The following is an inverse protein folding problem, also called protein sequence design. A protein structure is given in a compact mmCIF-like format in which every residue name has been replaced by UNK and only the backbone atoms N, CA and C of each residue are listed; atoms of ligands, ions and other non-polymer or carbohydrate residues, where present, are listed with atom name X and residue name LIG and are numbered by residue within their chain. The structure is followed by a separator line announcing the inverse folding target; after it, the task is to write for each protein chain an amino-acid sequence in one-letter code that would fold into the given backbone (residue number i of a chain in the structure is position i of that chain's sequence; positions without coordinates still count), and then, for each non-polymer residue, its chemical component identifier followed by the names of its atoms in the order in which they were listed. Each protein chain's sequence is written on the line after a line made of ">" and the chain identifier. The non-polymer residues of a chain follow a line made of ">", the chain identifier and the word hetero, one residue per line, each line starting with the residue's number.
data_IF_346712294937
#
_entry.id   IF_346712294937
#
_cell.length_a   1.000
_cell.length_b   1.000
_cell.length_c   1.000
_cell.angle_alpha   90.00
_cell.angle_beta   90.00
_cell.angle_gamma   90.00
#
_symmetry.space_group_name_H-M   'P 1'
#
loop_
_entity.id
_entity.type
_entity.pdbx_description
1 polymer ?
#
# COMPACT_ATOMS: atom_id res chain seq x y z
N UNK A 1 3.81 2.29 7.07
CA UNK A 1 3.04 3.56 8.25
C UNK A 1 1.63 2.97 8.86
N UNK A 2 1.42 3.18 10.55
CA UNK A 2 0.31 3.45 10.53
C UNK A 2 -0.39 4.31 10.72
N UNK A 3 -1.87 5.05 10.26
CA UNK A 3 -2.65 5.69 10.56
C UNK A 3 -3.81 5.45 11.46
N UNK A 4 -4.21 5.93 12.18
CA UNK A 4 -5.56 5.12 13.06
C UNK A 4 -6.65 6.21 12.30
N UNK A 5 -7.57 5.18 11.58
CA UNK A 5 -8.58 6.37 11.18
C UNK A 5 -9.11 7.44 12.17
N UNK A 6 -9.17 6.87 13.34
CA UNK A 6 -10.00 8.29 14.83
C UNK A 6 -8.97 9.54 14.34
N UNK A 7 -7.86 9.36 13.98
CA UNK A 7 -7.12 10.10 13.39
C UNK A 7 -6.26 11.02 12.20
N UNK A 8 -7.34 10.25 11.61
CA UNK A 8 -7.29 10.19 10.00
C UNK A 8 -7.16 12.08 9.14
N UNK A 9 -8.28 12.79 9.67
CA UNK A 9 -8.60 13.99 9.69
C UNK A 9 -7.89 14.78 10.81
N UNK A 10 -6.94 14.50 11.47
CA UNK A 10 -6.50 15.61 12.92
C UNK A 10 -5.84 16.84 11.75
N UNK A 11 -5.98 17.78 12.50
CA UNK A 11 -5.32 18.35 12.00
C UNK A 11 -4.20 19.04 13.12
N UNK A 12 -2.80 19.77 12.50
CA UNK A 12 -2.00 20.72 13.02
C UNK A 12 -1.97 21.79 13.29
N UNK A 13 -1.46 22.63 14.45
CA UNK A 13 -1.61 23.64 15.25
C UNK A 13 -1.97 25.07 13.83
N UNK A 14 -1.30 24.40 12.72
CA UNK A 14 -1.86 25.40 11.39
C UNK A 14 -3.01 25.72 10.59
N UNK A 15 -3.92 24.10 11.35
CA UNK A 15 -5.21 23.70 10.60
C UNK A 15 -4.73 22.98 9.28
N UNK A 16 -3.62 22.55 9.20
CA UNK A 16 -3.66 21.41 8.11
C UNK A 16 -3.55 19.92 8.24
N UNK A 17 -4.17 19.23 7.70
CA UNK A 17 -4.25 18.04 8.00
C UNK A 17 -2.76 17.44 8.07
N UNK A 18 -2.93 16.74 9.43
CA UNK A 18 -1.59 16.29 10.10
C UNK A 18 -0.91 15.34 8.64
N UNK A 19 -1.46 14.27 8.23
CA UNK A 19 -1.02 13.22 7.39
C UNK A 19 -1.05 13.71 5.44
N UNK A 20 -1.78 14.93 5.21
CA UNK A 20 -1.47 15.28 4.33
C UNK A 20 0.16 15.01 3.13
N UNK A 21 0.70 15.42 3.54
CA UNK A 21 2.40 15.08 3.11
C UNK A 21 2.10 13.54 2.84
N UNK A 22 1.29 12.77 3.27
CA UNK A 22 1.51 10.73 2.54
C UNK A 22 0.96 10.97 2.06
N UNK A 23 -0.49 11.27 2.03
CA UNK A 23 -1.97 11.11 1.61
C UNK A 23 -2.12 11.77 0.37
N UNK A 24 -1.82 12.79 -0.12
CA UNK A 24 -1.56 13.48 -1.33
C UNK A 24 -0.49 14.06 -1.80
N UNK A 25 -0.33 12.74 -2.68
CA UNK A 25 0.73 12.47 -3.36
C UNK A 25 0.79 12.18 -4.86
N UNK A 26 1.52 12.80 -5.85
CA UNK A 26 1.17 12.49 -6.88
C UNK A 26 2.50 11.83 -7.61
N UNK A 27 3.12 11.65 -7.03
CA UNK A 27 4.34 10.47 -7.44
C UNK A 27 3.98 9.08 -6.64
N UNK A 28 3.81 9.22 -5.80
CA UNK A 28 3.79 7.48 -5.03
C UNK A 28 2.39 7.12 -4.79
N UNK A 29 2.41 5.87 -5.11
CA UNK A 29 0.92 5.27 -5.06
C UNK A 29 0.74 4.85 -3.29
N UNK A 30 -0.35 5.23 -2.73
CA UNK A 30 -0.95 4.69 -1.61
C UNK A 30 -1.64 3.69 -1.20
N UNK A 31 -1.60 2.25 -0.95
CA UNK A 31 -2.42 1.24 -0.68
C UNK A 31 -2.58 1.45 0.65
N UNK A 32 -3.85 1.74 1.20
CA UNK A 32 -4.47 1.81 2.64
C UNK A 32 -4.95 0.09 2.81
N UNK A 33 -4.61 -0.78 3.80
CA UNK A 33 -4.85 -2.06 4.36
C UNK A 33 -4.97 -1.76 5.65
N UNK A 34 -5.73 -2.82 6.51
CA UNK A 34 -6.64 -2.93 7.99
C UNK A 34 -6.57 -4.92 7.59
N UNK A 35 -6.75 -5.10 8.81
CA UNK A 35 -7.42 -6.79 8.93
C UNK A 35 -7.97 -7.06 8.01
N UNK A 36 -9.15 -6.30 8.05
CA UNK A 36 -9.90 -6.47 6.51
C UNK A 36 -10.35 -5.11 5.49
N UNK A 37 -11.46 -4.94 5.08
CA UNK A 37 -11.05 -3.89 3.79
C UNK A 37 -12.18 -2.61 4.70
N UNK A 38 -12.93 -3.36 5.67
CA UNK A 38 -13.93 -1.70 6.12
C UNK A 38 -13.14 -0.71 6.85
N UNK A 39 -11.91 -0.48 7.68
CA UNK A 39 -11.42 0.73 7.83
C UNK A 39 -10.69 1.24 6.44
N UNK A 40 -10.36 0.42 6.23
CA UNK A 40 -9.48 0.84 4.68
C UNK A 40 -10.19 1.72 3.45
N UNK A 41 -11.10 1.03 3.18
CA UNK A 41 -12.26 1.54 2.24
C UNK A 41 -13.08 3.30 3.03
N UNK A 42 -12.96 3.06 4.52
CA UNK A 42 -13.49 3.82 5.09
C UNK A 42 -12.16 5.47 4.62
N UNK A 43 -10.67 5.02 4.86
CA UNK A 43 -10.00 6.11 4.93
C UNK A 43 -9.95 6.48 3.36
N UNK A 44 -10.18 5.69 2.47
CA UNK A 44 -10.27 5.51 0.90
C UNK A 44 -11.13 7.04 0.75
N UNK A 45 -12.38 6.34 1.02
CA UNK A 45 -13.45 7.51 1.10
C UNK A 45 -13.04 9.15 1.10
N UNK A 46 -12.14 8.94 2.59
CA UNK A 46 -12.05 10.38 2.75
C UNK A 46 -11.10 10.87 1.83
N UNK A 47 -10.64 9.84 1.18
CA UNK A 47 -8.87 11.04 0.66
C UNK A 47 -9.91 10.94 -0.96
N UNK A 48 -10.64 10.23 -1.11
CA UNK A 48 -11.24 10.58 -2.69
C UNK A 48 -12.57 12.20 -2.38
N UNK A 49 -12.96 12.27 -0.88
CA UNK A 49 -13.65 13.37 -0.74
C UNK A 49 -12.45 14.52 -0.65
N UNK A 50 -11.55 14.51 -0.25
CA UNK A 50 -10.21 15.41 -0.41
C UNK A 50 -9.40 15.57 -1.25
N UNK A 51 -9.90 15.08 -2.51
CA UNK A 51 -9.82 15.00 -3.68
C UNK A 51 -7.98 14.44 -3.84
N UNK A 52 -7.39 13.54 -2.87
CA UNK A 52 -6.37 13.24 -2.71
C UNK A 52 -5.99 11.92 -4.17
N UNK A 53 -5.46 12.18 -4.76
CA UNK A 53 -5.01 11.60 -6.57
C UNK A 53 -3.96 9.97 -5.30
N UNK A 54 -4.05 8.92 -6.45
CA UNK A 54 -3.22 7.81 -6.26
C UNK A 54 -3.36 6.91 -4.38
N UNK A 55 -4.43 6.85 -4.30
CA UNK A 55 -5.05 6.35 -2.97
C UNK A 55 -5.78 4.99 -4.01
N UNK A 56 -5.10 3.74 -2.91
CA UNK A 56 -5.53 2.46 -3.43
C UNK A 56 -6.24 1.76 -2.41
N UNK A 57 -6.96 0.40 -2.26
CA UNK A 57 -7.00 -0.46 -0.98
C UNK A 57 -7.07 -1.72 -1.53
N UNK A 58 -6.45 -2.06 -0.28
CA UNK A 58 -5.89 -3.68 -0.55
C UNK A 58 -7.16 -4.66 -0.63
N UNK A 59 -7.52 -5.24 -1.63
CA UNK A 59 -8.74 -6.00 -1.71
C UNK A 59 -8.80 -7.25 -0.24
N UNK A 60 -9.95 -7.37 0.59
CA UNK A 60 -9.83 -8.21 1.54
C UNK A 60 -8.71 -8.23 2.63
N UNK A 61 -8.26 -6.97 2.78
CA UNK A 61 -6.96 -6.73 3.57
C UNK A 61 -6.03 -7.88 3.80
N UNK A 62 -5.12 -7.53 5.29
CA UNK A 62 -4.65 -8.54 5.64
C UNK A 62 -5.13 -10.09 5.97
N UNK A 63 -5.81 -9.86 5.77
CA UNK A 63 -6.43 -11.47 6.37
C UNK A 63 -6.34 -12.29 4.93
N UNK A 64 -7.38 -11.17 4.01
CA UNK A 64 -7.01 -12.52 2.51
C UNK A 64 -5.78 -12.46 1.79
N UNK A 65 -5.04 -11.51 2.43
CA UNK A 65 -2.81 -11.55 2.40
C UNK A 65 -2.82 -12.57 2.70
N UNK A 66 -2.89 -12.82 4.11
CA UNK A 66 -2.49 -14.55 4.70
C UNK A 66 -2.93 -15.51 4.36
N UNK A 67 -4.30 -15.48 4.01
CA UNK A 67 -4.88 -16.70 3.50
C UNK A 67 -4.31 -16.81 1.84
N UNK A 68 -3.76 -15.76 1.07
CA UNK A 68 -3.84 -16.03 -0.19
C UNK A 68 -2.48 -16.30 -0.50
N UNK A 69 -1.86 -15.68 0.20
CA UNK A 69 -0.19 -15.25 -0.08
C UNK A 69 1.10 -16.29 0.97
N UNK A 70 -0.02 -16.20 2.42
CA UNK A 70 1.43 -16.62 3.04
C UNK A 70 1.13 -18.04 3.34
N UNK A 71 -0.32 -18.46 3.32
CA UNK A 71 -0.79 -19.86 3.71
C UNK A 71 -1.12 -20.15 2.64
N UNK A 72 -1.26 -20.04 1.15
CA UNK A 72 -2.07 -20.58 0.04
C UNK A 72 -2.76 -22.38 0.17
N UNK A 73 -3.46 -22.46 -0.11
CA UNK A 73 -3.84 -23.82 -0.32
C UNK A 73 -4.00 -24.01 -1.48
N UNK A 74 -3.42 -25.92 -1.52
CA UNK A 74 -3.38 -26.67 -2.42
C UNK A 74 -4.20 -26.72 -3.43
N UNK A 75 -4.57 -26.23 -4.87
CA UNK A 75 -5.17 -27.06 -5.74
C UNK A 75 -5.80 -29.00 -5.35
N UNK A 76 -6.96 -29.20 -6.07
CA UNK A 76 -6.86 -30.86 -6.34
C UNK A 76 -6.58 -30.91 -7.67
N UNK A 77 -6.00 -32.26 -7.95
CA UNK A 77 -5.09 -32.74 -9.26
C UNK A 77 -6.14 -32.36 -10.25
N UNK A 78 -7.34 -32.32 -10.21
CA UNK A 78 -7.98 -32.54 -11.51
C UNK A 78 -8.41 -30.79 -11.70
N UNK A 79 -7.59 -29.81 -11.04
CA UNK A 79 -7.90 -28.54 -11.22
C UNK A 79 -7.12 -28.26 -12.91
N UNK A 80 -7.50 -27.38 -13.82
CA UNK A 80 -6.65 -26.44 -14.39
C UNK A 80 -5.28 -25.90 -14.47
N UNK A 81 -4.53 -26.23 -15.25
CA UNK A 81 -3.36 -25.90 -15.04
C UNK A 81 -2.99 -24.06 -14.73
N UNK A 82 -3.67 -23.51 -14.87
CA UNK A 82 -3.68 -21.70 -14.54
C UNK A 82 -3.91 -21.97 -12.96
N UNK A 83 -4.73 -22.46 -12.27
CA UNK A 83 -4.93 -22.63 -10.59
C UNK A 83 -3.26 -22.93 -10.02
N UNK A 84 -2.81 -24.28 -10.98
CA UNK A 84 -1.73 -24.58 -10.34
C UNK A 84 -0.56 -23.71 -10.56
N UNK A 85 -0.19 -23.01 -11.55
CA UNK A 85 0.27 -21.87 -11.86
C UNK A 85 0.44 -20.70 -10.82
N UNK A 86 -1.09 -20.28 -10.69
CA UNK A 86 -1.54 -19.60 -9.71
C UNK A 86 -0.61 -19.96 -8.19
N UNK A 87 -0.91 -20.85 -7.60
CA UNK A 87 -0.93 -21.66 -6.09
C UNK A 87 1.07 -21.69 -6.41
N UNK A 88 1.84 -21.90 -7.21
CA UNK A 88 3.27 -22.03 -7.17
C UNK A 88 3.30 -20.59 -6.84
N UNK A 89 3.10 -19.83 -7.55
CA UNK A 89 3.43 -17.89 -7.66
C UNK A 89 3.28 -17.54 -6.41
N UNK A 90 2.05 -17.92 -5.57
CA UNK A 90 1.61 -17.71 -4.28
C UNK A 90 2.76 -18.67 -3.38
N UNK A 91 3.36 -19.61 -3.16
CA UNK A 91 4.12 -20.73 -2.69
C UNK A 91 5.45 -20.25 -3.03
N UNK A 92 5.76 -19.23 -3.98
CA UNK A 92 7.32 -18.51 -4.02
C UNK A 92 6.95 -17.28 -2.89
N UNK A 93 5.94 -16.48 -3.45
CA UNK A 93 5.82 -15.50 -2.56
C UNK A 93 5.83 -15.94 -1.24
N UNK A 94 4.91 -16.81 -0.57
CA UNK A 94 5.07 -17.29 0.83
C UNK A 94 6.23 -17.37 1.36
N UNK A 95 7.07 -17.77 0.72
CA UNK A 95 8.64 -18.06 0.96
C UNK A 95 9.66 -16.84 1.40
N UNK A 96 9.01 -16.01 0.21
CA UNK A 96 9.86 -14.57 0.28
C UNK A 96 9.24 -13.98 1.61
N UNK A 97 7.99 -13.91 1.55
CA UNK A 97 6.98 -12.82 2.70
C UNK A 97 7.06 -13.25 3.96
N UNK A 98 7.28 -14.70 4.11
CA UNK A 98 7.05 -15.53 5.80
C UNK A 98 8.38 -15.91 6.41
N UNK A 99 9.37 -14.92 5.71
CA UNK A 99 10.64 -15.70 6.09
C UNK A 99 11.65 -16.73 6.44
N UNK A 100 11.46 -17.17 4.68
CA UNK A 100 12.18 -18.11 4.56
C UNK A 100 13.57 -17.74 4.21
N UNK A 101 14.65 -18.19 5.39
CA UNK A 101 15.70 -18.12 5.50
C UNK A 101 16.23 -20.15 5.02
N UNK A 102 15.64 -20.66 3.91
CA UNK A 102 16.07 -21.79 3.66
C UNK A 102 15.85 -22.19 2.34
N UNK A 103 15.52 -21.65 0.94
CA UNK A 103 16.04 -22.16 0.15
C UNK A 103 17.11 -21.44 -0.97
N UNK A 104 17.81 -22.14 -1.31
CA UNK A 104 19.40 -22.02 -1.93
C UNK A 104 19.37 -21.02 -2.71
N UNK A 105 20.62 -20.11 -2.38
CA UNK A 105 20.91 -18.81 -3.53
C UNK A 105 21.39 -19.63 -5.56
N UNK A 106 20.11 -18.95 -6.03
CA UNK A 106 20.62 -19.10 -8.05
C UNK A 106 20.66 -17.27 -7.51
N UNK A 107 22.25 -16.79 -7.97
CA UNK A 107 22.57 -15.61 -8.41
C UNK A 107 22.00 -15.04 -9.51
N UNK A 108 20.58 -13.84 -9.06
CA UNK A 108 20.49 -13.40 -10.64
C UNK A 108 20.31 -11.92 -9.79
N UNK A 109 21.40 -11.40 -10.64
CA UNK A 109 21.79 -9.74 -11.08
C UNK A 109 20.86 -8.81 -10.69
N UNK A 110 20.54 -7.90 -9.46
CA UNK A 110 20.22 -7.07 -9.26
C UNK A 110 20.84 -5.84 -9.49
N UNK A 111 20.19 -4.85 -11.11
CA UNK A 111 20.48 -4.04 -11.45
C UNK A 111 19.72 -2.80 -10.05
N UNK A 112 20.91 -1.43 -9.73
CA UNK A 112 20.60 -0.34 -8.71
C UNK A 112 19.84 0.07 -9.12
N UNK A 113 18.32 0.46 -8.97
CA UNK A 113 17.34 1.58 -8.93
C UNK A 113 17.80 2.55 -8.00
N UNK A 114 18.26 3.49 -7.86
CA UNK A 114 17.71 4.93 -7.16
C UNK A 114 16.58 5.15 -6.86
N UNK A 115 16.36 5.47 -5.57
CA UNK A 115 15.05 5.68 -4.68
C UNK A 115 14.81 7.41 -4.92
N UNK A 116 13.82 7.42 -5.61
CA UNK A 116 13.27 9.00 -6.02
C UNK A 116 12.98 9.26 -4.81
N UNK A 117 13.66 10.67 -4.43
CA UNK A 117 13.77 11.25 -3.18
C UNK A 117 12.40 12.29 -3.70
N UNK A 118 11.25 12.41 -2.34
CA UNK A 118 10.00 12.99 -1.98
C UNK A 118 10.54 14.58 -1.82
N UNK A 119 10.50 15.09 -3.08
CA UNK A 119 10.14 16.54 -2.89
C UNK A 119 8.76 17.23 -2.35
N UNK A 120 8.43 18.00 -1.38
CA UNK A 120 7.97 18.63 -0.08
C UNK A 120 7.04 19.49 -1.44
N UNK A 121 6.12 19.58 -1.58
CA UNK A 121 5.53 21.09 -2.40
C UNK A 121 6.14 21.96 -1.99
N UNK A 122 6.52 23.27 -2.18
CA UNK A 122 6.40 24.56 -1.52
C UNK A 122 5.38 25.47 -1.76
N UNK A 123 5.04 25.78 0.20
CA UNK A 123 3.75 26.52 -0.07
C UNK A 123 3.35 28.07 -0.82
N UNK A 124 2.50 28.03 -1.79
CA UNK A 124 2.46 29.27 -2.30
C UNK A 124 2.52 30.42 -1.50
N UNK A 125 2.93 31.25 -1.43
CA UNK A 125 2.54 33.16 -0.81
C UNK A 125 1.38 33.54 -1.38
N UNK A 126 0.62 34.20 -0.16
CA UNK A 126 -0.60 34.60 -1.26
C UNK A 126 0.16 35.46 -1.16
N UNK A 127 -1.05 36.30 -2.25
CA UNK A 127 -0.46 37.72 -3.17
C UNK A 127 -1.01 38.51 -2.30
N UNK A 128 -0.35 39.69 -1.63
CA UNK A 128 -0.21 40.59 -0.25
C UNK A 128 -1.08 41.68 -1.56
N UNK A 129 -2.33 42.27 -1.37
CA UNK A 129 -2.80 43.30 -2.25
C UNK A 129 -2.52 44.10 -1.52
N UNK A 130 -2.46 45.62 -2.56
CA UNK A 130 -2.44 47.00 -1.90
C UNK A 130 -2.51 47.76 -2.99
N UNK A 131 -3.67 48.31 -3.29
CA UNK A 131 -3.44 49.42 -4.18
C UNK A 131 -2.45 50.99 -3.47
#
# INVERSE_FOLDING_TARGET
>A
MNIPLSKFLDKDETGSYEWEAYLNQDIKTNVFYSNGSVYANQAWMLTKRLNYPNNYVMKGGLNRWVETILRPKKPVSSSNQTIHNQFDFRKAASIYFGGGSTVSSDSGDKGNKKKSVIKKKKKKKSAEGGC
#
